data_IF_908838398767
#
_entry.id   IF_908838398767
#
_cell.length_a   1.000
_cell.length_b   1.000
_cell.length_c   1.000
_cell.angle_alpha   90.00
_cell.angle_beta   90.00
_cell.angle_gamma   90.00
#
_symmetry.space_group_name_H-M   'P 1'
#
loop_
_entity.id
_entity.type
_entity.pdbx_description
1 polymer ?
#
# COMPACT_ATOMS: atom_id res chain seq x y z
N UNK A 1 -41.89 -3.57 -11.30
CA UNK A 1 -41.73 -2.18 -12.20
C UNK A 1 -41.18 -1.91 -11.15
N UNK A 2 -39.46 -2.10 -11.54
CA UNK A 2 -38.29 -1.73 -11.13
C UNK A 2 -37.92 -0.20 -10.92
N UNK A 3 -37.37 0.38 -9.98
CA UNK A 3 -37.33 2.17 -10.19
C UNK A 3 -35.75 2.08 -10.75
N UNK A 4 -35.38 2.20 -11.62
CA UNK A 4 -33.85 2.13 -12.16
C UNK A 4 -33.15 2.93 -11.10
N UNK A 5 -31.24 2.76 -10.67
CA UNK A 5 -30.39 3.76 -9.63
C UNK A 5 -31.04 5.21 -10.28
N UNK A 6 -31.05 6.30 -9.37
CA UNK A 6 -30.73 7.81 -9.72
C UNK A 6 -30.00 8.08 -10.79
N UNK A 7 -30.21 8.38 -11.38
CA UNK A 7 -29.27 8.77 -12.89
C UNK A 7 -28.35 10.09 -12.07
N UNK A 8 -27.42 9.96 -11.72
CA UNK A 8 -26.75 11.16 -11.54
C UNK A 8 -26.76 12.16 -12.80
N UNK A 9 -27.75 13.07 -12.44
CA UNK A 9 -27.53 14.20 -13.30
C UNK A 9 -26.44 15.20 -13.85
N UNK A 10 -25.20 14.12 -14.13
CA UNK A 10 -23.90 15.27 -13.63
C UNK A 10 -24.35 16.45 -14.84
N UNK A 11 -24.68 17.48 -14.78
CA UNK A 11 -24.87 19.04 -15.18
C UNK A 11 -23.42 18.99 -15.45
N UNK A 12 -23.16 19.09 -16.75
CA UNK A 12 -21.65 19.35 -17.28
C UNK A 12 -21.12 20.64 -17.21
N UNK A 13 -22.23 21.57 -16.46
CA UNK A 13 -21.15 22.63 -16.29
C UNK A 13 -20.59 22.81 -14.72
N UNK A 14 -20.61 21.92 -13.72
CA UNK A 14 -19.80 22.01 -12.90
C UNK A 14 -18.18 21.67 -12.55
N UNK A 15 -18.35 20.50 -13.80
CA UNK A 15 -16.67 20.28 -13.91
C UNK A 15 -16.06 21.09 -14.35
N UNK A 16 -15.34 22.02 -13.57
CA UNK A 16 -14.35 22.86 -14.10
C UNK A 16 -13.33 22.39 -14.89
N UNK A 17 -13.48 22.68 -16.69
CA UNK A 17 -12.89 22.47 -17.28
C UNK A 17 -11.27 22.61 -17.52
N UNK A 18 -10.84 21.05 -16.53
CA UNK A 18 -9.15 21.11 -16.45
C UNK A 18 -8.52 21.24 -17.81
N UNK A 19 -8.08 22.19 -17.84
CA UNK A 19 -7.23 22.85 -18.94
C UNK A 19 -6.46 22.50 -19.00
N UNK A 20 -5.73 21.23 -19.73
CA UNK A 20 -4.56 20.70 -19.89
C UNK A 20 -3.53 21.55 -20.29
N UNK A 21 -2.50 21.77 -19.18
CA UNK A 21 -1.08 22.67 -19.74
C UNK A 21 -0.41 21.55 -20.25
N UNK A 22 0.20 22.12 -21.51
CA UNK A 22 1.51 21.40 -22.01
C UNK A 22 2.64 21.24 -21.41
N UNK A 23 3.02 22.62 -20.70
CA UNK A 23 4.23 23.10 -19.90
C UNK A 23 4.42 22.09 -18.95
N UNK A 24 3.27 22.03 -17.91
CA UNK A 24 3.47 21.03 -16.98
C UNK A 24 3.53 19.70 -17.31
N UNK A 25 2.70 19.18 -18.22
CA UNK A 25 2.90 17.72 -18.33
C UNK A 25 4.34 17.56 -19.30
N UNK A 26 4.87 18.09 -19.79
CA UNK A 26 6.34 17.99 -20.02
C UNK A 26 7.10 18.28 -19.00
N UNK A 27 7.42 19.28 -17.67
CA UNK A 27 7.92 18.93 -16.66
C UNK A 27 7.86 17.83 -16.07
N UNK A 28 6.46 17.38 -15.72
CA UNK A 28 6.29 16.25 -14.66
C UNK A 28 6.90 15.13 -16.17
N UNK A 29 6.98 15.16 -16.93
CA UNK A 29 7.34 13.78 -18.08
C UNK A 29 9.12 13.70 -18.01
N UNK A 30 9.97 15.47 -17.90
CA UNK A 30 11.45 15.03 -17.79
C UNK A 30 11.67 15.24 -15.94
N UNK A 31 11.19 15.40 -15.35
CA UNK A 31 11.65 14.98 -13.74
C UNK A 31 10.52 13.55 -13.36
N UNK A 32 9.86 13.16 -13.78
CA UNK A 32 9.25 11.63 -13.30
C UNK A 32 10.45 10.98 -13.22
N UNK A 33 10.95 10.74 -14.38
CA UNK A 33 12.10 9.51 -14.34
C UNK A 33 13.22 9.61 -13.44
N UNK A 34 13.73 10.91 -13.31
CA UNK A 34 14.26 11.51 -12.18
C UNK A 34 14.62 10.82 -11.01
N UNK A 35 12.82 11.21 -10.76
CA UNK A 35 12.44 10.71 -9.54
C UNK A 35 12.29 9.81 -9.03
N UNK A 36 12.28 8.55 -10.28
CA UNK A 36 11.40 7.32 -9.57
C UNK A 36 12.70 6.71 -9.60
N UNK A 37 14.07 6.66 -10.04
CA UNK A 37 15.16 6.48 -9.90
C UNK A 37 16.01 6.44 -8.24
N UNK A 38 15.80 7.93 -8.21
CA UNK A 38 15.91 8.70 -6.92
C UNK A 38 15.57 7.39 -5.56
N UNK A 39 14.01 7.32 -5.90
CA UNK A 39 13.45 6.89 -5.26
C UNK A 39 13.86 5.23 -5.18
N UNK A 40 13.87 4.37 -6.20
CA UNK A 40 14.18 3.16 -6.51
C UNK A 40 15.71 2.81 -5.64
N UNK A 41 16.13 3.95 -5.93
CA UNK A 41 17.52 4.01 -5.51
C UNK A 41 17.50 4.24 -3.78
N UNK A 42 16.76 4.99 -3.15
CA UNK A 42 16.38 5.23 -1.94
C UNK A 42 15.75 3.83 -1.13
N UNK A 43 15.05 3.15 -1.79
CA UNK A 43 14.49 2.07 -1.32
C UNK A 43 14.69 0.55 -1.59
N UNK A 44 15.67 0.65 -2.37
CA UNK A 44 16.41 -1.15 -2.88
C UNK A 44 17.69 -1.28 -2.31
N UNK A 45 18.60 0.03 -2.29
CA UNK A 45 19.97 0.16 -2.08
C UNK A 45 20.71 0.18 -0.75
N UNK A 46 20.30 -0.81 0.10
CA UNK A 46 20.78 -0.55 1.61
C UNK A 46 22.17 -0.37 2.48
N UNK A 47 23.26 -0.18 1.05
CA UNK A 47 24.49 0.38 1.40
C UNK A 47 24.81 1.82 0.88
N UNK A 48 23.66 2.31 0.65
CA UNK A 48 23.52 3.97 0.27
C UNK A 48 24.93 4.00 -0.85
N UNK A 49 25.09 3.04 -1.83
CA UNK A 49 26.47 3.30 -2.26
C UNK A 49 25.83 4.42 -3.76
N UNK A 50 26.67 5.61 -3.29
CA UNK A 50 26.80 6.11 -4.50
C UNK A 50 26.54 6.02 -6.08
N UNK A 51 27.56 4.79 -6.21
CA UNK A 51 28.24 4.28 -7.19
C UNK A 51 27.18 3.52 -8.02
N UNK A 52 26.03 3.32 -7.78
CA UNK A 52 25.00 2.77 -8.01
C UNK A 52 23.87 3.52 -8.57
N UNK A 53 23.93 4.89 -7.83
CA UNK A 53 22.91 6.19 -8.57
C UNK A 53 24.43 6.85 -10.13
N UNK A 54 25.00 6.95 -9.53
CA UNK A 54 26.18 8.03 -10.38
C UNK A 54 25.71 7.64 -12.02
N UNK A 55 25.94 6.08 -12.33
CA UNK A 55 25.33 5.46 -13.51
C UNK A 55 23.86 5.57 -13.76
N UNK A 56 22.71 5.46 -13.58
CA UNK A 56 21.51 5.15 -13.89
C UNK A 56 20.87 7.02 -14.16
N UNK A 57 21.65 7.98 -13.16
CA UNK A 57 21.21 9.69 -13.59
C UNK A 57 21.06 9.69 -14.43
N UNK A 58 22.22 9.75 -14.98
CA UNK A 58 22.83 10.63 -16.54
C UNK A 58 22.00 9.90 -17.54
N UNK A 59 22.23 8.76 -17.23
CA UNK A 59 21.17 7.83 -18.64
C UNK A 59 19.42 7.94 -18.55
N UNK A 60 19.10 8.26 -17.50
CA UNK A 60 17.79 8.51 -17.26
C UNK A 60 17.39 10.06 -17.86
N UNK A 61 18.57 10.80 -17.42
CA UNK A 61 17.95 12.49 -17.63
C UNK A 61 18.19 12.27 -18.94
N UNK A 62 19.28 11.51 -20.00
CA UNK A 62 19.35 11.83 -21.23
C UNK A 62 17.97 10.71 -21.76
N UNK A 63 17.67 10.33 -21.34
CA UNK A 63 16.13 9.67 -21.90
C UNK A 63 15.09 9.75 -21.54
N UNK A 64 14.44 10.55 -20.48
CA UNK A 64 13.76 11.69 -20.15
C UNK A 64 13.90 12.84 -20.88
N UNK A 65 14.79 13.22 -21.11
CA UNK A 65 14.90 14.75 -22.23
C UNK A 65 14.58 14.25 -23.80
N UNK A 66 14.92 13.33 -24.24
CA UNK A 66 14.88 12.77 -25.51
C UNK A 66 13.39 12.70 -25.53
N UNK A 67 12.91 12.20 -24.44
CA UNK A 67 11.17 11.52 -24.49
C UNK A 67 10.32 12.80 -24.01
N UNK A 68 10.57 13.76 -23.38
CA UNK A 68 9.89 14.94 -23.76
C UNK A 68 10.56 15.89 -24.78
N UNK A 69 11.19 15.64 -25.31
CA UNK A 69 11.40 16.67 -26.73
C UNK A 69 10.34 15.94 -27.82
N UNK A 70 10.44 14.45 -27.95
CA UNK A 70 9.77 13.43 -29.09
C UNK A 70 8.34 13.97 -28.02
N UNK A 71 7.91 14.04 -26.91
CA UNK A 71 6.33 14.81 -26.41
C UNK A 71 6.26 15.95 -27.44
N UNK A 72 7.27 16.94 -26.98
CA UNK A 72 6.56 18.22 -27.67
C UNK A 72 6.81 18.14 -28.58
N UNK A 73 7.56 17.61 -29.76
CA UNK A 73 7.63 17.68 -31.11
C UNK A 73 6.24 16.98 -31.52
N UNK A 74 5.96 15.97 -30.82
CA UNK A 74 3.96 15.32 -31.24
C UNK A 74 2.92 16.34 -30.77
N UNK A 75 3.28 16.97 -29.73
CA UNK A 75 1.83 17.98 -29.45
C UNK A 75 2.24 19.16 -30.04
N UNK A 76 3.78 19.96 -30.53
CA UNK A 76 3.25 20.99 -31.37
C UNK A 76 2.59 20.41 -32.83
N UNK A 77 2.97 19.40 -33.51
CA UNK A 77 2.22 18.83 -34.65
C UNK A 77 0.41 18.72 -34.45
N UNK A 78 0.35 19.16 -33.57
CA UNK A 78 -1.24 18.67 -32.91
C UNK A 78 -1.69 19.91 -32.12
N UNK A 79 -1.23 21.34 -32.38
CA UNK A 79 -1.24 22.53 -31.98
C UNK A 79 -3.20 22.71 -31.53
N UNK A 80 -4.79 22.30 -32.13
CA UNK A 80 -5.11 22.79 -31.41
C UNK A 80 -6.26 21.94 -30.73
N UNK A 81 -5.39 20.77 -30.30
CA UNK A 81 -6.06 19.62 -29.01
C UNK A 81 -5.88 20.43 -27.48
N UNK A 82 -7.21 20.61 -27.14
CA UNK A 82 -7.58 21.11 -25.91
C UNK A 82 -7.58 19.58 -24.54
N UNK A 83 -7.02 18.62 -25.35
CA UNK A 83 -6.78 17.56 -24.25
C UNK A 83 -5.75 16.35 -24.85
N UNK A 84 -5.01 15.53 -24.70
CA UNK A 84 -3.68 15.20 -25.11
C UNK A 84 -4.65 13.91 -26.19
N UNK A 85 -3.70 13.99 -27.03
CA UNK A 85 -4.61 13.15 -28.43
C UNK A 85 -4.67 11.21 -27.61
N UNK A 86 -5.44 10.94 -27.88
CA UNK A 86 -6.66 9.94 -27.79
C UNK A 86 -5.33 8.45 -27.04
N UNK A 87 -4.37 8.15 -28.00
CA UNK A 87 -3.58 7.40 -28.06
C UNK A 87 -2.20 7.18 -27.04
N UNK A 88 -2.06 8.63 -26.28
CA UNK A 88 -1.01 8.86 -25.39
C UNK A 88 -1.67 9.04 -24.13
N UNK A 89 -2.71 8.71 -23.88
CA UNK A 89 -3.45 8.80 -22.48
C UNK A 89 -2.85 7.83 -21.54
N UNK A 90 -3.16 6.54 -21.99
CA UNK A 90 -2.95 5.66 -20.95
C UNK A 90 -1.72 5.66 -20.61
N UNK A 91 -0.70 6.25 -21.56
CA UNK A 91 0.80 6.17 -21.30
C UNK A 91 0.88 7.00 -20.58
N UNK A 92 0.98 8.13 -20.39
CA UNK A 92 0.77 9.22 -19.43
C UNK A 92 0.61 8.58 -18.25
N UNK A 93 -1.01 8.40 -18.38
CA UNK A 93 -1.46 7.80 -16.68
C UNK A 93 -0.68 6.89 -16.46
N UNK A 94 0.00 5.72 -16.64
CA UNK A 94 0.96 4.44 -16.88
C UNK A 94 2.28 4.97 -15.83
N UNK A 95 2.88 6.62 -16.48
CA UNK A 95 3.84 6.71 -16.01
C UNK A 95 3.46 7.38 -14.75
N UNK A 96 2.89 8.37 -14.79
CA UNK A 96 2.09 9.03 -13.45
C UNK A 96 1.61 8.13 -12.46
N UNK A 97 0.93 6.65 -12.96
CA UNK A 97 1.08 5.71 -11.76
C UNK A 97 2.42 5.07 -11.45
N UNK A 98 2.99 4.63 -12.05
CA UNK A 98 4.62 4.59 -11.67
C UNK A 98 5.12 5.60 -10.42
N UNK A 99 5.12 7.15 -11.22
CA UNK A 99 5.79 7.73 -10.09
C UNK A 99 5.04 8.24 -8.77
N UNK A 100 3.57 7.77 -8.67
CA UNK A 100 2.47 7.75 -7.95
C UNK A 100 2.91 6.44 -6.80
N UNK A 101 3.02 5.57 -7.12
CA UNK A 101 3.76 4.33 -6.42
C UNK A 101 5.60 4.28 -5.34
N UNK A 102 5.88 5.52 -6.45
CA UNK A 102 7.43 5.85 -5.78
C UNK A 102 7.40 6.82 -5.15
N UNK A 103 6.07 7.67 -5.30
CA UNK A 103 5.75 8.72 -3.85
C UNK A 103 5.40 8.08 -2.82
N UNK A 104 4.65 7.12 -3.10
CA UNK A 104 4.04 6.15 -1.84
C UNK A 104 5.24 5.98 -0.66
N UNK A 105 6.26 5.30 -1.53
CA UNK A 105 7.15 4.77 -1.47
C UNK A 105 8.43 5.35 -0.54
N UNK A 106 8.49 6.53 -0.80
CA UNK A 106 9.65 7.24 -0.03
C UNK A 106 8.72 7.91 0.80
N UNK A 107 7.77 8.12 1.10
CA UNK A 107 7.03 9.01 2.31
C UNK A 107 6.80 7.92 3.28
N UNK A 108 6.40 6.40 2.72
CA UNK A 108 6.60 5.86 3.85
C UNK A 108 7.29 5.11 4.65
N UNK A 109 8.45 4.97 3.71
CA UNK A 109 10.44 4.90 4.11
C UNK A 109 10.62 5.96 5.22
N UNK A 110 10.41 7.45 5.00
CA UNK A 110 10.18 8.47 5.70
C UNK A 110 9.58 8.31 7.19
N UNK A 111 7.90 8.22 6.71
CA UNK A 111 7.66 7.79 8.17
C UNK A 111 8.09 6.63 8.98
N UNK A 112 8.55 5.76 8.20
CA UNK A 112 9.18 4.36 9.01
C UNK A 112 9.96 5.08 10.21
N UNK A 113 11.09 5.97 9.31
CA UNK A 113 12.26 6.24 9.62
C UNK A 113 12.19 7.70 11.14
N UNK A 114 10.79 8.15 10.95
CA UNK A 114 10.44 8.86 11.54
C UNK A 114 9.94 8.31 13.13
N UNK A 115 8.96 7.27 12.80
CA UNK A 115 8.31 6.82 13.81
C UNK A 115 9.04 5.40 14.73
N UNK A 116 10.36 5.07 14.07
CA UNK A 116 11.54 4.61 15.01
C UNK A 116 12.28 5.32 15.48
N UNK A 117 12.46 6.43 15.26
CA UNK A 117 13.22 7.04 16.08
C UNK A 117 12.55 7.68 17.29
N UNK A 118 11.11 8.09 17.08
CA UNK A 118 10.09 8.29 18.39
C UNK A 118 10.17 7.53 18.90
N UNK A 119 10.31 5.70 18.51
CA UNK A 119 9.81 4.70 19.31
C UNK A 119 11.04 4.86 20.49
N UNK A 120 12.39 4.84 19.70
CA UNK A 120 13.81 4.89 20.41
C UNK A 120 13.60 5.95 21.99
N UNK A 121 12.78 7.49 21.57
CA UNK A 121 12.35 8.17 22.39
C UNK A 121 12.08 7.89 23.66
N UNK A 122 10.74 7.39 23.10
CA UNK A 122 9.91 7.15 24.27
C UNK A 122 9.96 5.59 24.51
N UNK A 123 10.78 4.74 24.39
CA UNK A 123 11.45 3.68 25.25
C UNK A 123 10.42 2.50 24.64
N UNK A 124 9.96 2.75 23.46
CA UNK A 124 8.53 1.82 22.82
C UNK A 124 9.31 0.60 21.48
N UNK A 125 9.14 -0.70 22.03
CA UNK A 125 9.56 -1.39 20.86
C UNK A 125 9.09 -1.35 19.41
N UNK A 126 10.27 -1.51 18.68
CA UNK A 126 9.42 -1.26 17.19
C UNK A 126 8.51 -2.50 16.82
N UNK A 127 8.66 -3.50 17.28
CA UNK A 127 7.27 -4.62 17.10
C UNK A 127 5.71 -3.58 17.91
N UNK A 128 5.97 -3.44 18.67
CA UNK A 128 4.67 -2.38 19.05
C UNK A 128 4.15 -1.34 17.81
N UNK A 129 5.32 -0.61 18.24
CA UNK A 129 5.24 0.81 16.97
C UNK A 129 4.38 -0.03 15.69
N UNK A 130 4.74 -0.83 15.37
CA UNK A 130 4.21 -1.18 14.00
C UNK A 130 2.48 -2.01 14.07
N UNK A 131 2.64 -2.40 14.98
CA UNK A 131 1.19 -3.28 15.77
C UNK A 131 0.28 -2.43 15.90
N UNK A 132 0.69 -1.13 16.46
CA UNK A 132 -0.11 0.25 16.64
C UNK A 132 -0.90 1.14 15.80
N UNK A 133 0.70 2.24 15.70
CA UNK A 133 1.13 3.22 14.87
C UNK A 133 0.83 2.98 13.12
N UNK A 134 1.51 2.09 12.93
CA UNK A 134 1.24 1.47 11.35
C UNK A 134 -0.27 0.90 10.99
N UNK A 135 -0.26 0.16 12.07
CA UNK A 135 -1.48 -0.60 11.96
C UNK A 135 -2.91 0.16 12.41
N UNK A 136 -2.86 1.08 13.27
CA UNK A 136 -4.07 1.98 13.30
C UNK A 136 -4.26 2.76 11.84
N UNK A 137 -2.79 2.98 11.12
CA UNK A 137 -2.93 4.41 10.28
C UNK A 137 -3.76 3.99 9.23
N UNK A 138 -2.91 2.35 8.84
CA UNK A 138 -4.01 1.66 7.24
C UNK A 138 -5.41 1.17 7.71
N UNK A 139 -5.40 0.66 8.81
CA UNK A 139 -6.87 0.27 9.49
C UNK A 139 -8.07 1.57 9.60
N UNK A 140 -7.87 2.84 9.70
CA UNK A 140 -8.58 4.20 10.14
C UNK A 140 -8.61 4.85 8.62
N UNK A 141 -7.70 4.88 7.64
CA UNK A 141 -8.04 5.30 6.13
C UNK A 141 -8.81 4.13 5.77
N UNK A 142 -9.02 2.73 5.70
CA UNK A 142 -9.96 2.05 5.34
C UNK A 142 -11.23 2.18 5.53
N UNK A 143 -11.30 2.48 6.95
CA UNK A 143 -12.44 2.52 7.83
C UNK A 143 -13.04 4.14 7.50
N UNK A 144 -12.39 5.20 6.66
CA UNK A 144 -13.18 6.53 6.69
C UNK A 144 -13.46 5.80 4.81
N UNK A 145 -12.55 5.06 4.47
CA UNK A 145 -12.83 4.69 2.95
C UNK A 145 -14.46 4.18 2.72
N UNK A 146 -14.71 3.02 3.57
CA UNK A 146 -15.81 2.03 3.58
C UNK A 146 -16.92 2.78 4.08
N UNK A 147 -16.75 3.59 5.02
CA UNK A 147 -17.53 4.23 5.75
C UNK A 147 -18.41 5.30 4.72
N UNK A 148 -17.73 5.99 4.01
CA UNK A 148 -18.20 6.43 2.74
C UNK A 148 -18.49 6.36 2.02
N UNK A 149 -18.41 5.13 1.30
CA UNK A 149 -19.04 3.72 0.06
C UNK A 149 -19.98 3.60 1.06
N UNK A 150 -20.24 3.02 2.06
CA UNK A 150 -21.71 2.76 2.95
C UNK A 150 -22.68 4.06 3.03
N UNK A 151 -22.15 4.69 3.36
CA UNK A 151 -23.18 6.20 3.01
C UNK A 151 -23.17 6.83 2.06
N UNK A 152 -22.59 6.23 0.89
CA UNK A 152 -23.19 6.32 -0.74
C UNK A 152 -24.16 5.71 -1.52
N UNK A 153 -24.50 4.74 -0.37
CA UNK A 153 -25.62 3.44 -0.48
C UNK A 153 -25.13 1.81 -1.29
N UNK A 154 -23.76 1.86 -0.81
CA UNK A 154 -23.72 0.79 -1.24
C UNK A 154 -22.68 -0.43 -0.26
N UNK A 155 -23.09 -0.31 0.68
CA UNK A 155 -22.91 -1.41 1.71
C UNK A 155 -22.54 -2.30 1.51
N UNK A 156 -22.80 -3.31 0.70
CA UNK A 156 -22.65 -4.49 0.30
C UNK A 156 -21.31 -4.29 -0.30
N UNK A 157 -20.56 -3.22 -1.01
CA UNK A 157 -19.12 -2.99 -1.87
C UNK A 157 -18.26 -2.52 -0.37
N UNK A 158 -18.63 -1.51 0.45
CA UNK A 158 -18.11 -1.43 1.95
C UNK A 158 -17.67 -2.74 2.44
N UNK A 159 -18.58 -3.43 2.70
CA UNK A 159 -18.53 -5.15 3.00
C UNK A 159 -16.89 -5.61 2.46
N UNK A 160 -17.28 -5.80 1.19
CA UNK A 160 -16.41 -6.47 0.51
C UNK A 160 -14.93 -5.95 0.40
N UNK A 161 -14.99 -4.65 0.61
CA UNK A 161 -13.34 -3.95 0.90
C UNK A 161 -12.81 -4.19 1.88
N UNK A 162 -13.80 -4.34 3.05
CA UNK A 162 -13.54 -4.35 4.49
C UNK A 162 -12.55 -5.59 4.76
N UNK A 163 -13.46 -6.68 3.98
CA UNK A 163 -12.64 -8.02 3.87
C UNK A 163 -11.58 -8.22 3.02
N UNK A 164 -12.28 -7.74 2.05
CA UNK A 164 -10.49 -7.98 0.86
C UNK A 164 -9.74 -7.25 0.95
N UNK A 165 -9.64 -5.89 2.10
CA UNK A 165 -8.31 -5.26 2.01
C UNK A 165 -7.65 -6.06 2.63
N UNK A 166 -7.47 -6.30 4.08
CA UNK A 166 -6.56 -6.97 4.93
C UNK A 166 -6.59 -8.81 4.35
N UNK A 167 -7.52 -9.22 3.50
CA UNK A 167 -7.22 -10.42 2.87
C UNK A 167 -6.17 -10.39 1.54
N UNK A 168 -5.65 -9.13 1.15
CA UNK A 168 -4.89 -8.99 0.03
C UNK A 168 -3.71 -8.14 0.82
N UNK A 169 -3.44 -7.64 1.71
CA UNK A 169 -2.30 -7.41 2.26
C UNK A 169 -1.59 -8.17 3.30
N UNK A 170 -2.57 -9.40 3.43
CA UNK A 170 -1.65 -10.60 3.90
C UNK A 170 -1.15 -11.49 2.87
N UNK A 171 -2.13 -11.58 1.67
CA UNK A 171 -1.72 -12.87 0.38
C UNK A 171 -0.33 -11.87 -0.22
N UNK A 172 -0.36 -10.36 -0.15
CA UNK A 172 0.67 -10.11 -1.11
C UNK A 172 1.70 -9.47 -0.49
N UNK A 173 1.40 -8.57 0.56
CA UNK A 173 2.16 -8.09 1.68
C UNK A 173 3.31 -9.22 2.53
N UNK A 174 2.98 -10.26 2.91
CA UNK A 174 3.14 -11.16 4.01
C UNK A 174 4.09 -12.17 3.06
N UNK A 175 3.46 -12.56 2.06
CA UNK A 175 3.48 -13.69 0.65
C UNK A 175 4.41 -13.67 -0.01
N UNK A 176 4.78 -12.18 -0.98
CA UNK A 176 5.39 -11.50 -1.54
C UNK A 176 6.84 -11.32 -0.75
N UNK A 177 6.37 -10.35 0.02
CA UNK A 177 7.53 -10.14 0.99
C UNK A 177 8.67 -11.61 1.78
N UNK A 178 7.99 -12.47 2.22
CA UNK A 178 8.01 -13.82 2.85
C UNK A 178 9.00 -14.84 1.46
N UNK A 179 8.54 -14.88 0.31
CA UNK A 179 9.26 -15.32 -1.20
C UNK A 179 10.20 -14.12 -1.09
N UNK A 180 10.22 -13.09 -1.29
CA UNK A 180 11.41 -11.91 -1.72
C UNK A 180 12.54 -12.52 -0.53
N UNK A 181 12.12 -12.38 0.86
CA UNK A 181 13.24 -12.83 1.86
C UNK A 181 13.77 -14.62 1.60
N UNK A 182 13.12 -15.30 1.34
CA UNK A 182 13.88 -16.47 0.83
C UNK A 182 14.70 -17.16 -0.81
N UNK A 183 14.22 -15.95 -1.74
CA UNK A 183 14.76 -15.74 -2.69
C UNK A 183 16.19 -15.09 -2.65
N UNK A 184 16.34 -14.30 -1.42
CA UNK A 184 17.55 -12.92 -1.25
C UNK A 184 18.55 -13.85 -0.48
N UNK A 185 17.74 -14.57 0.95
CA UNK A 185 18.53 -15.18 1.51
C UNK A 185 20.01 -16.20 1.38
N UNK A 186 19.45 -16.19 0.12
CA UNK A 186 20.96 -17.12 -0.53
C UNK A 186 22.76 -16.94 0.00
N UNK A 187 22.85 -15.33 0.65
CA UNK A 187 23.60 -14.60 0.52
C UNK A 187 24.61 -14.79 1.47
N UNK A 188 24.12 -14.82 3.14
CA UNK A 188 24.72 -14.72 4.25
C UNK A 188 24.16 -16.09 5.41
N UNK A 189 24.71 -17.17 5.31
CA UNK A 189 24.61 -17.91 6.06
C UNK A 189 25.90 -17.72 7.09
N UNK A 190 25.90 -17.50 8.08
CA UNK A 190 27.35 -17.69 8.64
C UNK A 190 27.74 -18.90 8.87
N UNK A 191 29.04 -19.31 8.19
CA UNK A 191 29.65 -20.37 8.47
C UNK A 191 30.04 -20.42 9.73
N UNK A 192 29.25 -21.90 10.62
CA UNK A 192 29.77 -22.57 11.64
C UNK A 192 29.00 -24.09 11.01
N UNK A 193 29.30 -24.96 10.89
CA UNK A 193 28.91 -26.43 11.20
C UNK A 193 28.67 -27.31 9.76
N UNK A 194 30.11 -28.15 9.09
CA UNK A 194 30.08 -28.64 8.12
C UNK A 194 29.08 -30.10 8.69
N UNK A 195 28.40 -30.26 7.29
CA UNK A 195 28.10 -31.85 7.14
C UNK A 195 27.16 -31.69 5.49
N UNK A 196 27.91 -32.30 4.08
CA UNK A 196 27.39 -32.66 2.66
C UNK A 196 26.34 -32.85 2.72
N UNK A 197 25.72 -31.90 1.25
CA UNK A 197 25.45 -32.79 0.40
C UNK A 197 23.77 -32.16 0.26
N UNK A 198 23.49 -31.34 0.52
CA UNK A 198 21.77 -30.52 0.42
C UNK A 198 21.89 -29.15 0.60
N UNK A 199 21.90 -28.07 -0.12
CA UNK A 199 21.55 -27.09 -0.16
C UNK A 199 19.88 -26.84 0.48
N UNK A 200 19.96 -27.32 1.93
CA UNK A 200 18.50 -26.82 2.46
C UNK A 200 18.47 -25.39 2.98
N UNK A 201 17.57 -24.93 2.00
CA UNK A 201 17.02 -23.42 2.40
C UNK A 201 17.37 -23.20 4.30
N UNK A 202 17.86 -22.60 4.55
CA UNK A 202 18.11 -22.52 6.16
C UNK A 202 16.82 -21.42 6.33
N UNK A 203 15.58 -21.95 7.20
CA UNK A 203 14.58 -22.03 7.37
C UNK A 203 14.66 -20.46 8.01
N UNK A 204 14.38 -19.53 7.28
CA UNK A 204 14.15 -18.08 8.37
C UNK A 204 13.39 -18.30 9.58
N UNK A 205 14.08 -18.17 10.44
CA UNK A 205 13.19 -18.25 12.18
C UNK A 205 12.36 -16.86 12.68
N UNK A 206 11.42 -16.91 11.57
CA UNK A 206 10.19 -16.08 11.88
C UNK A 206 9.56 -15.96 13.13
N UNK A 207 10.69 -15.13 14.30
CA UNK A 207 10.18 -15.24 15.59
C UNK A 207 8.95 -14.35 16.38
N UNK A 208 7.95 -15.24 16.14
CA UNK A 208 6.60 -15.15 16.34
C UNK A 208 6.83 -14.42 17.79
N UNK A 209 6.58 -13.19 17.86
CA UNK A 209 6.03 -12.84 19.21
C UNK A 209 4.59 -13.51 19.78
N UNK A 210 4.26 -13.26 21.00
CA UNK A 210 3.30 -13.70 21.43
C UNK A 210 1.91 -12.88 21.33
N UNK A 211 2.40 -11.97 21.11
CA UNK A 211 1.18 -10.63 20.42
C UNK A 211 0.92 -10.91 19.47
N UNK A 212 1.85 -11.35 17.69
CA UNK A 212 1.25 -12.11 16.77
C UNK A 212 0.69 -13.02 17.01
N UNK A 213 0.81 -14.18 17.94
CA UNK A 213 0.24 -15.40 18.14
C UNK A 213 -1.26 -15.04 18.76
N UNK A 214 -1.66 -14.13 19.30
CA UNK A 214 -2.88 -13.40 20.15
C UNK A 214 -3.65 -13.10 19.41
N UNK A 215 -3.12 -12.37 18.78
CA UNK A 215 -4.05 -11.12 17.76
C UNK A 215 -4.59 -12.04 16.41
N UNK A 216 -3.42 -12.96 16.08
CA UNK A 216 -3.51 -13.93 14.52
C UNK A 216 -5.00 -14.70 15.01
N UNK A 217 -4.88 -15.40 16.18
CA UNK A 217 -5.92 -16.48 16.74
C UNK A 217 -7.52 -16.02 17.42
N UNK A 218 -7.13 -14.26 17.66
CA UNK A 218 -8.59 -13.17 17.77
C UNK A 218 -8.90 -13.23 16.65
N UNK A 219 -8.13 -12.85 15.46
CA UNK A 219 -8.43 -13.10 14.41
C UNK A 219 -9.15 -14.15 13.13
N UNK A 220 -8.31 -15.55 13.67
CA UNK A 220 -8.91 -16.31 12.97
C UNK A 220 -10.67 -16.62 14.05
N UNK A 221 -10.66 -16.75 15.01
CA UNK A 221 -12.19 -16.60 15.71
C UNK A 221 -12.68 -15.48 15.54
N UNK A 222 -12.33 -14.54 15.16
CA UNK A 222 -13.18 -13.66 14.54
C UNK A 222 -14.00 -14.07 13.28
N UNK A 223 -12.99 -14.37 12.40
CA UNK A 223 -13.84 -14.66 11.03
C UNK A 223 -14.48 -15.90 11.56
N UNK A 224 -14.05 -16.99 11.54
CA UNK A 224 -14.80 -18.31 11.77
C UNK A 224 -16.14 -17.66 12.75
N UNK A 225 -16.27 -17.15 13.58
CA UNK A 225 -17.34 -16.40 14.73
C UNK A 225 -18.15 -15.85 13.46
N UNK A 226 -18.09 -14.95 12.23
CA UNK A 226 -18.90 -14.10 11.41
C UNK A 226 -19.00 -15.40 10.25
N UNK A 227 -18.40 -15.97 9.83
CA UNK A 227 -18.82 -17.56 8.71
C UNK A 227 -19.83 -18.56 9.69
N UNK A 228 -20.08 -17.97 11.10
CA UNK A 228 -21.47 -19.33 11.56
C UNK A 228 -22.24 -17.96 11.65
N UNK A 229 -22.16 -16.79 12.44
CA UNK A 229 -23.20 -15.86 12.51
C UNK A 229 -24.35 -15.35 11.28
N UNK A 230 -23.76 -14.96 10.46
CA UNK A 230 -23.94 -14.06 9.23
C UNK A 230 -24.67 -15.44 8.03
N UNK A 231 -24.99 -16.72 8.02
CA UNK A 231 -25.76 -17.47 7.45
C UNK A 231 -27.03 -17.71 8.93
N UNK A 232 -26.63 -17.63 9.82
CA UNK A 232 -27.51 -18.28 10.87
C UNK A 232 -28.78 -16.81 10.87
N UNK A 233 -28.38 -15.38 11.19
CA UNK A 233 -29.07 -13.92 10.47
C UNK A 233 -29.34 -14.10 9.12
N UNK A 234 -29.74 -14.86 8.47
CA UNK A 234 -30.16 -14.82 7.14
C UNK A 234 -29.43 -13.71 5.79
N UNK A 235 -27.84 -14.28 6.18
CA UNK A 235 -27.25 -13.08 5.57
C UNK A 235 -27.23 -11.50 5.46
N UNK A 236 -27.87 -11.10 7.01
CA UNK A 236 -28.24 -9.44 6.86
C UNK A 236 -27.50 -9.14 8.02
N UNK A 237 -26.34 -8.45 8.30
CA UNK A 237 -26.27 -7.68 8.71
C UNK A 237 -26.75 -7.01 9.49
N UNK A 238 -26.79 -6.69 10.66
CA UNK A 238 -28.29 -6.20 11.59
C UNK A 238 -26.69 -5.17 12.34
N UNK A 239 -27.08 -4.02 13.22
CA UNK A 239 -26.85 -3.22 14.15
C UNK A 239 -26.11 -4.15 15.24
N UNK A 240 -26.40 -4.95 15.41
CA UNK A 240 -26.22 -6.13 17.02
C UNK A 240 -24.92 -6.57 16.38
N UNK A 241 -24.42 -6.79 14.95
CA UNK A 241 -23.32 -7.76 14.90
C UNK A 241 -22.32 -7.08 14.67
N UNK A 242 -22.41 -5.86 14.24
CA UNK A 242 -21.48 -4.42 14.48
C UNK A 242 -20.81 -4.03 15.68
N UNK A 243 -22.45 -3.94 16.76
CA UNK A 243 -22.03 -3.76 18.06
C UNK A 243 -20.85 -4.92 18.71
N UNK A 244 -21.52 -5.63 18.26
CA UNK A 244 -20.47 -7.10 18.77
C UNK A 244 -19.17 -7.69 18.30
N UNK A 245 -18.88 -7.05 17.08
CA UNK A 245 -17.64 -6.77 16.69
C UNK A 245 -16.68 -5.85 17.07
N UNK A 246 -17.66 -4.38 17.57
CA UNK A 246 -16.92 -3.41 17.84
C UNK A 246 -16.53 -3.66 19.14
N UNK A 247 -17.64 -4.22 20.42
CA UNK A 247 -16.66 -5.02 21.60
C UNK A 247 -16.09 -5.72 21.69
N UNK A 248 -16.25 -7.19 20.73
CA UNK A 248 -14.67 -7.56 20.71
C UNK A 248 -13.62 -7.29 20.12
N UNK A 249 -13.48 -6.50 19.21
CA UNK A 249 -11.97 -5.55 19.12
C UNK A 249 -11.74 -4.95 19.73
N UNK A 250 -12.28 -3.91 20.54
CA UNK A 250 -12.08 -3.05 21.71
C UNK A 250 -11.19 -4.39 23.14
N UNK A 251 -11.81 -5.26 23.29
CA UNK A 251 -11.54 -6.23 24.70
C UNK A 251 -10.26 -6.59 23.96
N UNK A 252 -10.21 -7.54 22.66
CA UNK A 252 -8.91 -7.85 22.41
C UNK A 252 -7.67 -6.67 22.04
N UNK A 253 -8.16 -5.77 21.41
CA UNK A 253 -7.30 -4.69 21.12
C UNK A 253 -6.49 -4.42 22.80
N UNK A 254 -7.57 -4.30 23.89
CA UNK A 254 -6.91 -3.72 25.39
C UNK A 254 -6.45 -5.27 26.01
N UNK A 255 -6.75 -5.96 25.73
CA UNK A 255 -5.86 -7.52 26.09
C UNK A 255 -4.32 -7.46 25.74
N UNK A 256 -4.43 -7.20 24.48
CA UNK A 256 -2.86 -7.19 23.70
C UNK A 256 -2.41 -5.90 23.98
N UNK A 257 -2.79 -5.33 24.77
CA UNK A 257 -1.78 -3.81 25.03
C UNK A 257 -1.54 -4.00 26.32
N UNK A 258 -2.63 -4.81 27.44
CA UNK A 258 -2.08 -4.86 28.63
C UNK A 258 -0.99 -6.11 28.98
N UNK A 259 -0.95 -7.30 28.03
CA UNK A 259 -0.28 -8.33 27.82
C UNK A 259 0.98 -7.20 27.65
N UNK A 260 1.56 -6.45 26.62
CA UNK A 260 2.75 -6.03 26.55
C UNK A 260 3.00 -5.12 27.15
N UNK A 261 2.27 -4.71 27.73
CA UNK A 261 2.78 -3.21 29.42
C UNK A 261 3.24 -4.25 30.66
N UNK A 262 2.67 -6.03 30.93
CA UNK A 262 2.99 -6.57 31.79
C UNK A 262 4.06 -7.43 31.75
N UNK A 263 4.70 -7.42 30.88
CA UNK A 263 5.88 -8.30 29.77
C UNK A 263 6.51 -7.73 29.60
#
# INVERSE_FOLDING_TARGET
MAAGPPELNDDPSSAATRTWHRALTTIHVFTSPLFAIIAIWSLLDDEHNLRNLIIPIPISLGASLICAILLNIFLKKHDDLTQPPTQLRPFLSFIGFIVGICWIGIIADEVVSLLKTLGVILNISDSLLGLTVFAVGNSLSDLVADITVARLGYPVMALSACFGGPMLNILLGIGMGGLYMTLHSNVEAPTTSAIEGVARHAPYKITISKNLMISGLTLLVTLVGLLIIVPLNHWKMDRKIGWGLIVLWSLSTLGNVIVELVI
#
